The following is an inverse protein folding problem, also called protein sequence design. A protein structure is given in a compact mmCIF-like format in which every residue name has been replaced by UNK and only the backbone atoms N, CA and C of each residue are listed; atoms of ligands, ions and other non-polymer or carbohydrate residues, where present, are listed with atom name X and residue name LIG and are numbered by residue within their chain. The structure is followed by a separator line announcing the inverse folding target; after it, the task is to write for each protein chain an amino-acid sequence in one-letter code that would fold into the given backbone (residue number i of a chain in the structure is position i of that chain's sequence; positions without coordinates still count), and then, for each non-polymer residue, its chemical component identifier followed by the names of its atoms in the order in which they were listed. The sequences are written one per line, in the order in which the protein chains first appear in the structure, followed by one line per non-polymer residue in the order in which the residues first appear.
data_IF_815324203240
#
_entry.id   IF_815324203240
#
_cell.length_a   1.000
_cell.length_b   1.000
_cell.length_c   1.000
_cell.angle_alpha   90.00
_cell.angle_beta   90.00
_cell.angle_gamma   90.00
#
_symmetry.space_group_name_H-M   'P 1'
#
loop_
_entity.id
_entity.type
_entity.pdbx_description
1 polymer ?
#
# COMPACT_ATOMS: atom_id res chain seq x y z
N UNK A 1 4.47 27.04 -38.93
CA UNK A 1 3.95 25.76 -38.24
C UNK A 1 5.35 25.07 -37.90
N UNK A 2 6.01 25.66 -36.90
CA UNK A 2 7.26 24.87 -36.00
C UNK A 2 7.01 24.88 -33.75
N UNK A 3 5.48 25.48 -33.53
CA UNK A 3 5.85 25.59 -32.28
C UNK A 3 4.57 24.69 -31.46
N UNK A 4 4.01 23.51 -32.87
CA UNK A 4 3.16 22.77 -32.12
C UNK A 4 3.71 21.20 -31.74
N UNK A 5 5.20 21.11 -32.07
CA UNK A 5 5.28 19.27 -31.76
C UNK A 5 5.88 19.55 -30.61
N UNK A 6 6.14 20.67 -29.64
CA UNK A 6 6.55 20.81 -28.65
C UNK A 6 6.01 20.52 -26.90
N UNK A 7 4.72 21.07 -27.28
CA UNK A 7 3.45 20.53 -26.26
C UNK A 7 2.91 19.42 -25.92
N UNK A 8 3.48 18.60 -27.61
CA UNK A 8 2.95 16.56 -27.26
C UNK A 8 3.64 16.26 -26.35
N UNK A 9 5.38 16.32 -26.47
CA UNK A 9 6.29 16.13 -25.63
C UNK A 9 6.04 16.08 -24.34
N UNK A 10 5.48 17.09 -23.54
CA UNK A 10 5.53 17.50 -22.23
C UNK A 10 4.20 16.26 -21.48
N UNK A 11 3.30 16.52 -22.69
CA UNK A 11 2.18 15.91 -21.80
C UNK A 11 2.43 14.33 -21.28
N UNK A 12 3.40 13.50 -21.84
CA UNK A 12 4.07 12.28 -22.05
C UNK A 12 4.33 11.43 -20.32
N UNK A 13 4.74 12.77 -19.83
CA UNK A 13 5.62 12.48 -18.00
C UNK A 13 4.50 12.55 -17.14
N UNK A 14 3.08 12.58 -17.61
CA UNK A 14 2.17 12.49 -15.77
C UNK A 14 1.98 11.18 -15.68
N UNK A 15 3.13 10.95 -15.77
CA UNK A 15 2.63 9.10 -14.73
C UNK A 15 2.14 9.07 -13.93
N UNK A 16 0.95 9.22 -13.92
CA UNK A 16 0.22 9.44 -12.40
C UNK A 16 0.41 7.55 -12.06
N UNK A 17 1.85 7.81 -10.96
CA UNK A 17 1.86 6.48 -10.33
C UNK A 17 0.76 5.78 -9.24
N UNK A 18 -0.07 4.76 -9.06
CA UNK A 18 -1.00 4.38 -7.75
C UNK A 18 -0.45 4.43 -6.65
N UNK A 19 1.31 4.06 -6.79
CA UNK A 19 2.22 4.26 -5.67
C UNK A 19 2.48 5.89 -4.89
N UNK A 20 2.10 5.92 -3.28
CA UNK A 20 2.42 7.24 -3.62
C UNK A 20 3.98 7.57 -3.39
N UNK A 21 4.26 9.13 -3.31
CA UNK A 21 5.79 9.44 -3.20
C UNK A 21 6.09 9.26 -2.06
N UNK A 22 6.07 8.86 -0.95
CA UNK A 22 6.30 8.54 0.25
C UNK A 22 6.64 6.68 -0.04
N UNK A 23 6.17 5.56 -1.11
CA UNK A 23 6.26 4.26 -0.48
C UNK A 23 7.88 4.69 -1.16
N UNK A 24 8.98 4.92 -1.69
CA UNK A 24 10.13 4.73 -1.57
C UNK A 24 11.18 4.75 -0.36
N UNK A 25 10.30 5.38 0.73
CA UNK A 25 10.73 5.27 2.19
C UNK A 25 10.72 4.50 2.83
N UNK A 26 10.04 3.12 2.30
CA UNK A 26 9.71 2.32 2.81
C UNK A 26 10.82 1.63 3.52
N UNK A 27 11.39 1.15 4.49
CA UNK A 27 12.23 -0.20 5.15
C UNK A 27 11.50 -1.37 5.73
N UNK A 28 11.81 -2.47 5.27
CA UNK A 28 11.32 -3.59 5.94
C UNK A 28 12.45 -4.32 6.71
N UNK A 29 11.90 -5.01 7.54
CA UNK A 29 12.94 -5.29 8.64
C UNK A 29 12.11 -6.65 9.38
N UNK A 30 12.63 -7.59 10.36
CA UNK A 30 12.24 -8.28 11.23
C UNK A 30 11.89 -7.98 12.17
N UNK A 31 10.91 -7.69 13.41
CA UNK A 31 10.55 -7.52 14.44
C UNK A 31 9.82 -8.42 15.58
N UNK A 32 9.60 -9.01 16.61
CA UNK A 32 9.50 -9.66 17.01
C UNK A 32 8.28 -10.78 16.74
N UNK A 33 9.09 -11.37 15.98
CA UNK A 33 8.47 -13.01 14.96
C UNK A 33 7.51 -12.48 14.00
N UNK A 34 7.52 -10.91 13.48
CA UNK A 34 6.57 -10.57 12.34
C UNK A 34 8.12 -9.89 11.55
N UNK A 35 7.32 -9.32 10.11
CA UNK A 35 7.88 -8.07 9.79
C UNK A 35 7.63 -6.59 9.33
N UNK A 36 8.56 -5.95 9.76
CA UNK A 36 7.80 -4.60 10.20
C UNK A 36 8.35 -3.59 9.25
N UNK A 37 7.24 -2.65 8.78
CA UNK A 37 7.62 -2.27 7.53
C UNK A 37 7.06 -0.69 7.81
N UNK A 38 8.89 -0.10 7.73
CA UNK A 38 8.41 1.54 8.35
C UNK A 38 8.50 1.83 7.36
N UNK A 39 8.13 3.61 7.62
CA UNK A 39 8.63 4.36 6.89
C UNK A 39 8.46 6.02 7.14
N UNK A 40 9.77 6.28 7.86
CA UNK A 40 10.73 7.44 8.56
C UNK A 40 10.00 9.08 7.61
N UNK A 41 9.67 8.81 6.28
CA UNK A 41 9.08 10.21 5.87
C UNK A 41 7.48 10.15 6.59
N UNK A 42 7.50 9.33 6.75
CA UNK A 42 5.68 9.35 7.22
C UNK A 42 5.45 9.00 8.55
N UNK A 43 6.53 8.94 9.20
CA UNK A 43 6.83 8.98 10.84
C UNK A 43 6.16 7.15 11.31
N UNK A 44 5.81 6.35 10.35
CA UNK A 44 5.00 5.49 10.29
C UNK A 44 5.94 3.62 10.60
N UNK A 45 5.11 3.01 11.48
CA UNK A 45 5.73 1.69 11.54
C UNK A 45 3.94 0.56 11.49
N UNK A 46 4.12 -0.30 10.47
CA UNK A 46 3.36 -1.28 9.59
C UNK A 46 3.82 -2.48 10.40
N UNK A 47 3.07 -3.63 11.28
CA UNK A 47 3.65 -5.11 11.22
C UNK A 47 2.57 -5.89 10.64
N UNK A 48 2.92 -6.72 10.09
CA UNK A 48 2.18 -7.65 9.06
C UNK A 48 3.27 -9.27 9.38
N UNK A 49 2.64 -9.98 9.06
CA UNK A 49 2.93 -11.34 8.91
C UNK A 49 3.91 -11.48 7.73
N UNK A 50 5.08 -12.44 8.26
CA UNK A 50 6.05 -12.72 7.83
C UNK A 50 5.68 -13.84 5.90
N UNK A 51 4.73 -13.85 6.02
CA UNK A 51 4.02 -14.89 4.93
C UNK A 51 3.80 -13.60 3.94
N UNK A 52 3.64 -12.70 4.32
CA UNK A 52 3.22 -11.67 3.02
C UNK A 52 4.75 -11.35 2.14
N UNK A 53 4.22 -11.19 0.85
CA UNK A 53 4.86 -10.26 0.30
C UNK A 53 5.01 -8.90 0.03
N UNK A 54 5.44 -8.02 -0.56
CA UNK A 54 5.43 -6.32 -0.23
C UNK A 54 5.93 -5.43 -1.64
N UNK A 55 4.82 -4.96 -1.62
CA UNK A 55 5.33 -4.24 -3.25
C UNK A 55 5.27 -2.73 -2.75
N UNK A 56 6.44 -1.88 -3.03
CA UNK A 56 6.75 -0.46 -2.47
C UNK A 56 6.57 0.47 -3.66
N UNK A 57 6.50 -0.49 -5.13
CA UNK A 57 6.36 0.03 -6.42
C UNK A 57 5.63 -0.55 -7.55
N UNK A 58 5.13 0.28 -8.61
CA UNK A 58 4.56 -0.76 -9.67
C UNK A 58 5.47 -1.60 -10.18
N UNK A 59 6.44 -1.62 -10.25
CA UNK A 59 7.51 -2.83 -10.75
C UNK A 59 7.52 -3.77 -9.37
N UNK A 60 7.38 -3.53 -8.65
CA UNK A 60 7.74 -4.61 -7.94
C UNK A 60 6.14 -5.39 -7.33
N UNK A 61 5.26 -4.58 -7.77
CA UNK A 61 3.79 -5.72 -7.45
C UNK A 61 3.56 -5.68 -8.88
N UNK A 62 4.13 -5.76 -10.10
CA UNK A 62 4.40 -6.72 -11.51
C UNK A 62 5.05 -7.87 -11.04
N UNK A 63 5.95 -8.04 -10.61
CA UNK A 63 7.40 -9.13 -10.08
C UNK A 63 6.29 -9.92 -9.11
N UNK A 64 5.52 -9.61 -8.51
CA UNK A 64 4.28 -10.08 -8.05
C UNK A 64 3.63 -11.32 -9.01
N UNK A 65 3.57 -10.88 -9.76
CA UNK A 65 2.76 -11.70 -11.39
C UNK A 65 1.71 -11.98 -10.52
N UNK A 66 0.66 -11.38 -9.81
CA UNK A 66 -0.87 -11.51 -9.51
C UNK A 66 -1.82 -10.82 -11.19
N UNK A 67 -2.76 -11.56 -11.16
CA UNK A 67 -3.91 -11.42 -11.85
C UNK A 67 -4.48 -10.06 -11.53
N UNK A 68 -4.25 -8.83 -12.58
CA UNK A 68 -5.17 -7.92 -12.08
C UNK A 68 -4.40 -6.62 -11.81
N UNK A 69 -5.16 -5.59 -11.83
CA UNK A 69 -4.56 -4.55 -11.81
C UNK A 69 -4.44 -3.67 -9.71
N UNK A 70 -4.03 -2.66 -9.51
CA UNK A 70 -3.64 -2.29 -8.43
C UNK A 70 -5.47 -1.61 -7.94
N UNK A 71 -6.05 -1.67 -6.87
CA UNK A 71 -7.15 -1.51 -6.62
C UNK A 71 -7.11 0.20 -6.86
N UNK A 72 -6.35 0.45 -5.47
CA UNK A 72 -6.28 2.23 -4.83
C UNK A 72 -5.02 3.10 -5.52
N UNK A 73 -5.40 4.33 -5.19
CA UNK A 73 -4.19 4.89 -5.66
C UNK A 73 -3.54 5.29 -4.20
N UNK A 74 -2.63 6.73 -4.54
CA UNK A 74 -1.60 6.95 -3.18
C UNK A 74 -0.95 5.41 -2.23
N UNK A 75 -1.32 4.93 -2.74
CA UNK A 75 -0.28 3.37 -2.19
C UNK A 75 0.77 3.80 -1.44
N UNK A 76 0.61 3.33 -0.33
CA UNK A 76 2.23 3.63 0.77
C UNK A 76 2.85 2.39 0.99
N UNK A 77 2.14 1.16 0.48
CA UNK A 77 2.81 0.01 0.27
C UNK A 77 1.49 -1.03 -0.12
N UNK A 78 1.68 -2.22 -0.42
CA UNK A 78 0.56 -3.40 -0.91
C UNK A 78 1.00 -5.17 -0.62
N UNK A 79 0.56 -5.41 0.23
CA UNK A 79 0.95 -6.56 0.70
C UNK A 79 0.06 -7.95 -0.06
N UNK A 80 0.61 -9.05 -0.60
CA UNK A 80 -0.17 -10.00 -0.70
C UNK A 80 0.33 -11.17 0.02
N UNK A 81 -0.57 -12.28 0.11
CA UNK A 81 -0.06 -13.83 0.43
C UNK A 81 -0.61 -14.74 0.29
N UNK A 82 -0.63 -16.11 -0.22
CA UNK A 82 -1.05 -17.03 -1.20
C UNK A 82 -1.06 -18.18 0.07
N UNK A 83 -0.41 -17.88 1.55
CA UNK A 83 -0.81 -18.55 2.48
C UNK A 83 -1.73 -18.04 3.46
N UNK A 84 -2.24 -17.03 3.76
CA UNK A 84 -3.09 -16.16 4.27
C UNK A 84 -4.36 -15.71 3.34
N UNK A 85 -3.78 -16.08 2.51
CA UNK A 85 -5.18 -15.98 1.28
C UNK A 85 -6.08 -14.87 0.73
N UNK A 86 -5.03 -13.25 1.41
CA UNK A 86 -5.32 -11.95 1.22
C UNK A 86 -4.59 -10.98 1.13
N UNK A 87 -5.16 -10.24 0.35
CA UNK A 87 -4.46 -8.78 -0.05
C UNK A 87 -5.00 -7.63 1.13
N UNK A 88 -3.98 -6.53 1.20
CA UNK A 88 -4.11 -5.61 1.63
C UNK A 88 -2.97 -4.00 1.40
N UNK A 89 -3.69 -2.84 1.90
CA UNK A 89 -3.08 -1.97 1.20
C UNK A 89 -3.06 -1.22 2.23
N UNK A 90 -1.82 -0.31 2.39
CA UNK A 90 -1.62 0.91 3.44
C UNK A 90 -1.78 2.25 2.29
N UNK A 91 -2.37 3.38 2.77
CA UNK A 91 -2.90 4.09 1.56
C UNK A 91 -3.00 5.96 2.40
N UNK A 92 -2.70 6.61 1.78
CA UNK A 92 -2.32 7.98 2.02
C UNK A 92 -3.82 8.56 1.01
N UNK A 93 -4.32 9.28 2.17
CA UNK A 93 -5.20 10.75 1.91
C UNK A 93 -6.65 9.58 1.28
N UNK A 94 -6.48 8.19 1.13
CA UNK A 94 -8.22 7.78 0.75
C UNK A 94 -9.06 8.33 0.37
N UNK A 95 -9.70 8.10 -0.60
CA UNK A 95 -11.02 9.21 -1.28
C UNK A 95 -11.90 8.01 -1.22
N UNK A 96 -11.32 7.07 -1.98
CA UNK A 96 -12.45 5.99 -1.79
C UNK A 96 -12.94 4.55 -1.18
N UNK A 97 -13.83 4.33 -0.98
CA UNK A 97 -14.08 2.69 -0.43
C UNK A 97 -14.71 2.20 -1.47
N UNK A 98 -14.07 0.41 -1.42
CA UNK A 98 -14.71 -0.37 -2.49
C UNK A 98 -15.26 -1.63 -1.60
N UNK A 99 -16.52 -2.30 -2.22
CA UNK A 99 -17.24 -2.95 -1.45
C UNK A 99 -16.61 -4.46 -0.45
N UNK A 100 -15.46 -4.55 -1.27
CA UNK A 100 -14.90 -6.27 -0.96
C UNK A 100 -13.51 -5.51 -0.19
N UNK A 101 -13.69 -4.21 0.77
CA UNK A 101 -12.60 -4.37 1.38
C UNK A 101 -13.49 -3.52 2.58
N UNK A 102 -12.18 -4.14 4.42
CA UNK A 102 -12.61 -3.62 5.67
C UNK A 102 -11.66 -2.66 5.73
N UNK A 103 -11.72 -1.78 6.54
CA UNK A 103 -11.26 -0.45 6.47
C UNK A 103 -10.99 0.23 7.81
N UNK A 104 -9.33 0.57 8.31
CA UNK A 104 -9.36 1.56 9.33
C UNK A 104 -8.55 2.20 8.74
N UNK A 105 -9.20 3.72 9.29
CA UNK A 105 -8.96 4.98 9.36
C UNK A 105 -7.81 5.32 10.55
N UNK A 106 -6.14 6.05 9.89
CA UNK A 106 -5.73 6.74 11.33
C UNK A 106 -5.30 8.06 10.70
N UNK A 107 -5.26 9.01 12.27
CA UNK A 107 -4.29 10.60 11.56
C UNK A 107 -2.78 10.26 12.18
N UNK A 108 -1.87 10.63 11.35
CA UNK A 108 -0.65 10.70 11.59
C UNK A 108 -0.05 11.84 11.34
N UNK A 109 0.47 12.59 12.23
CA UNK A 109 1.14 13.63 12.29
C UNK A 109 -0.10 15.18 10.58
N UNK A 110 -1.67 14.50 11.13
CA UNK A 110 -1.99 15.45 10.22
C UNK A 110 -2.33 14.82 9.00
N UNK A 111 -1.73 13.75 8.57
CA UNK A 111 -2.38 12.87 7.74
C UNK A 111 -3.33 11.92 7.71
N UNK A 112 -4.32 11.64 6.80
CA UNK A 112 -5.12 10.49 6.65
C UNK A 112 -4.70 9.25 6.32
N UNK A 113 -4.13 8.07 7.14
CA UNK A 113 -4.08 6.98 6.67
C UNK A 113 -4.92 6.01 6.63
N UNK A 114 -4.87 4.78 5.78
CA UNK A 114 -6.05 3.83 5.65
C UNK A 114 -5.19 3.05 5.51
N UNK A 115 -5.67 1.97 6.48
CA UNK A 115 -5.23 0.21 6.39
C UNK A 115 -6.69 -0.20 5.54
N UNK A 116 -6.54 -1.01 4.13
CA UNK A 116 -7.73 -1.85 3.45
C UNK A 116 -6.96 -3.16 2.92
N UNK A 117 -8.25 -3.99 3.79
CA UNK A 117 -8.02 -5.53 4.03
C UNK A 117 -9.11 -5.83 2.70
N UNK A 118 -8.70 -6.66 2.09
CA UNK A 118 -9.45 -7.29 1.07
C UNK A 118 -10.33 -8.26 2.01
N UNK A 119 -11.87 -8.39 2.00
CA UNK A 119 -12.64 -9.28 2.02
C UNK A 119 -12.47 -10.57 1.19
N UNK A 120 -11.90 -11.62 2.10
CA UNK A 120 -11.36 -13.11 1.17
C UNK A 120 -12.11 -14.00 2.10
N UNK A 121 -13.32 -14.60 1.68
CA UNK A 121 -13.69 -15.52 2.20
C UNK A 121 -12.64 -16.18 2.57
N UNK A 122 -11.37 -17.01 2.36
CA UNK A 122 -10.91 -18.46 3.17
C UNK A 122 -9.95 -17.45 3.96
N UNK A 123 -9.54 -16.02 4.18
CA UNK A 123 -9.03 -15.36 5.51
C UNK A 123 -9.45 -15.69 7.01
N UNK A 124 -8.95 -15.84 7.54
CA UNK A 124 -9.45 -15.87 8.78
C UNK A 124 -10.00 -14.32 9.60
N UNK A 125 -11.04 -14.36 10.26
CA UNK A 125 -11.51 -13.13 10.36
C UNK A 125 -10.37 -12.31 11.68
N UNK A 126 -9.38 -13.21 12.50
CA UNK A 126 -8.38 -12.79 13.07
C UNK A 126 -7.15 -12.24 12.29
N UNK A 127 -6.61 -12.61 11.16
CA UNK A 127 -6.12 -11.94 10.25
C UNK A 127 -6.23 -10.99 9.52
N UNK A 128 -7.30 -10.30 9.53
CA UNK A 128 -8.15 -9.50 9.11
C UNK A 128 -7.93 -8.31 9.98
N UNK A 129 -8.05 -8.75 11.30
CA UNK A 129 -8.14 -7.94 12.58
C UNK A 129 -6.44 -7.30 12.90
N UNK A 130 -5.92 -8.28 12.82
CA UNK A 130 -4.34 -8.27 12.79
C UNK A 130 -3.31 -7.35 11.90
N UNK A 131 -4.00 -7.14 10.88
CA UNK A 131 -3.79 -6.45 9.80
C UNK A 131 -4.19 -4.90 9.78
N UNK A 132 -5.70 -4.65 9.85
CA UNK A 132 -6.25 -3.28 10.08
C UNK A 132 -5.67 -2.97 11.62
N UNK A 133 -5.37 -3.37 12.32
CA UNK A 133 -4.04 -2.87 13.71
C UNK A 133 -3.15 -3.03 13.58
N UNK A 134 -2.36 -3.27 12.64
CA UNK A 134 -0.83 -3.24 12.37
C UNK A 134 -0.01 -1.98 12.34
N UNK A 135 -0.83 -0.65 12.26
CA UNK A 135 -0.49 0.46 11.71
C UNK A 135 -0.09 1.39 13.26
N UNK A 136 0.92 1.64 13.34
CA UNK A 136 1.69 2.56 14.41
C UNK A 136 2.50 3.54 14.35
N UNK A 137 2.47 4.61 15.02
CA UNK A 137 3.25 5.92 14.75
C UNK A 137 4.61 5.63 15.28
N UNK A 138 5.69 6.31 14.49
CA UNK A 138 7.17 5.86 15.22
C UNK A 138 7.41 6.63 16.43
N UNK A 139 7.53 6.46 17.59
CA UNK A 139 8.04 7.65 18.69
C UNK A 139 9.43 8.02 18.55
#
# INVERSE_FOLDING_TARGET
MKGISVIILLALFCSCTSFSTYSKFNSIQSCDGYICINNDSLNIKFTSFGAFKIANSKREFRNLKLKGNLEFKNIIFFGTSSTIETDYYLLLNNRKRKENFVYRDTIIDGRKITVAVKSAEKSAPSNQEFLLNGIQKLK
#
